data_IF_200951726375
#
_entry.id   IF_200951726375
#
_cell.length_a   1.000
_cell.length_b   1.000
_cell.length_c   1.000
_cell.angle_alpha   90.00
_cell.angle_beta   90.00
_cell.angle_gamma   90.00
#
_symmetry.space_group_name_H-M   'P 1'
#
loop_
_entity.id
_entity.type
_entity.pdbx_description
1 polymer ?
#
# COMPACT_ATOMS: atom_id res chain seq x y z
N UNK A 1 30.42 -19.54 -8.02
CA UNK A 1 29.85 -18.50 -8.30
C UNK A 1 28.34 -18.89 -8.39
N UNK A 2 27.41 -18.59 -7.28
CA UNK A 2 26.28 -19.11 -7.48
C UNK A 2 25.26 -17.73 -7.80
N UNK A 3 24.52 -17.68 -9.12
CA UNK A 3 23.80 -16.02 -8.97
C UNK A 3 22.92 -15.81 -7.88
N UNK A 4 23.17 -14.64 -7.85
CA UNK A 4 21.76 -14.13 -6.87
C UNK A 4 20.29 -14.21 -7.26
N UNK A 5 20.04 -14.89 -6.59
CA UNK A 5 18.59 -15.35 -6.79
C UNK A 5 17.59 -14.67 -7.11
N UNK A 6 17.10 -14.49 -7.89
CA UNK A 6 15.14 -14.55 -7.67
C UNK A 6 14.29 -14.22 -6.54
N UNK A 7 15.37 -13.37 -5.64
CA UNK A 7 14.60 -13.29 -4.13
C UNK A 7 14.30 -11.92 -3.75
N UNK A 8 14.28 -10.97 -4.54
CA UNK A 8 14.08 -9.52 -4.21
C UNK A 8 12.38 -9.52 -4.65
N UNK A 9 11.74 -10.24 -4.88
CA UNK A 9 10.39 -10.32 -5.10
C UNK A 9 9.15 -10.04 -3.95
N UNK A 10 10.08 -10.46 -2.75
CA UNK A 10 8.98 -10.57 -1.92
C UNK A 10 9.29 -10.01 -0.35
N UNK A 11 10.08 -9.18 -0.77
CA UNK A 11 10.31 -8.48 0.68
C UNK A 11 10.33 -6.50 0.52
N UNK A 12 8.97 -6.32 0.96
CA UNK A 12 8.53 -4.62 0.89
C UNK A 12 8.85 -3.85 2.38
N UNK A 13 9.65 -2.95 1.97
CA UNK A 13 9.53 -2.24 2.94
C UNK A 13 8.87 -0.84 2.60
N UNK A 14 8.34 -0.51 3.70
CA UNK A 14 7.17 0.88 3.98
C UNK A 14 7.71 1.64 3.61
N UNK A 15 7.10 2.48 2.66
CA UNK A 15 7.53 3.80 2.15
C UNK A 15 7.29 4.74 3.15
N UNK A 16 6.86 4.96 4.25
CA UNK A 16 6.97 5.60 5.81
C UNK A 16 7.65 5.82 6.38
N UNK A 17 7.81 4.31 6.89
CA UNK A 17 8.74 3.82 8.18
C UNK A 17 9.67 3.00 7.98
N UNK A 18 10.15 2.87 6.78
CA UNK A 18 10.70 1.83 6.41
C UNK A 18 11.28 0.13 7.06
N UNK A 19 9.77 -0.12 7.93
CA UNK A 19 9.71 -1.11 8.42
C UNK A 19 9.56 -2.30 7.48
N UNK A 20 10.29 -3.73 7.78
CA UNK A 20 9.49 -5.09 7.09
C UNK A 20 8.07 -5.31 6.40
N UNK A 21 7.37 -5.33 5.53
CA UNK A 21 5.84 -5.29 5.77
C UNK A 21 5.67 -7.18 5.53
N UNK A 22 4.66 -7.48 5.82
CA UNK A 22 4.00 -8.94 5.94
C UNK A 22 3.19 -9.33 4.84
N UNK A 23 3.19 -9.93 3.75
CA UNK A 23 2.53 -10.08 2.64
C UNK A 23 1.27 -10.97 3.45
N UNK A 24 -0.16 -10.62 3.34
CA UNK A 24 -1.50 -11.17 3.41
C UNK A 24 -1.91 -11.35 2.25
N UNK A 25 -2.77 -12.73 2.53
CA UNK A 25 -3.45 -13.08 0.84
C UNK A 25 -4.94 -12.79 1.18
N UNK A 26 -5.56 -12.56 0.19
CA UNK A 26 -7.34 -12.15 0.09
C UNK A 26 -7.57 -12.30 -0.85
N UNK A 27 -8.40 -13.62 -1.54
CA UNK A 27 -8.91 -13.44 -2.43
C UNK A 27 -8.54 -13.79 -3.69
N UNK A 28 -7.23 -14.73 -3.79
CA UNK A 28 -6.38 -14.46 -4.75
C UNK A 28 -4.84 -12.76 -4.94
N UNK A 29 -5.66 -12.21 -4.03
CA UNK A 29 -4.38 -10.80 -4.20
C UNK A 29 -3.58 -11.09 -2.85
N UNK A 30 -2.10 -10.84 -2.97
CA UNK A 30 -1.53 -10.39 -2.14
C UNK A 30 -1.27 -9.04 -1.76
N UNK A 31 -1.19 -8.88 -0.60
CA UNK A 31 -0.98 -7.72 0.36
C UNK A 31 0.09 -7.07 1.14
N UNK A 32 0.59 -6.39 1.00
CA UNK A 32 1.96 -5.97 1.59
C UNK A 32 1.40 -5.00 2.51
N UNK A 33 1.36 -5.51 4.32
CA UNK A 33 0.81 -5.00 5.32
C UNK A 33 2.40 -4.53 6.24
N UNK A 34 2.36 -3.46 6.92
CA UNK A 34 3.03 -3.12 7.48
C UNK A 34 2.76 -3.22 9.31
N UNK A 35 3.59 -4.09 9.72
CA UNK A 35 2.91 -4.01 11.13
C UNK A 35 3.57 -3.12 12.38
N UNK A 36 3.77 -1.94 12.12
CA UNK A 36 4.51 -1.16 12.89
C UNK A 36 3.57 0.63 12.21
N UNK A 37 3.49 0.96 11.53
CA UNK A 37 2.43 1.85 11.24
C UNK A 37 1.24 1.75 10.58
N UNK A 38 0.63 0.59 10.19
CA UNK A 38 -0.50 0.13 9.58
C UNK A 38 -0.79 0.36 8.48
N UNK A 39 0.31 0.73 7.37
CA UNK A 39 0.08 1.53 5.80
C UNK A 39 0.09 -0.16 4.88
N UNK A 40 -0.81 0.32 3.97
CA UNK A 40 -0.67 -1.19 3.19
C UNK A 40 0.27 -0.52 1.59
N UNK A 41 0.56 -1.32 0.90
CA UNK A 41 1.41 -1.41 -0.53
C UNK A 41 0.30 -2.89 -1.41
N UNK A 42 0.60 -2.01 -2.14
CA UNK A 42 -0.51 -2.95 -3.63
C UNK A 42 0.17 -2.62 -4.82
N UNK A 43 0.84 -4.14 -5.07
CA UNK A 43 1.30 -3.89 -6.86
C UNK A 43 0.07 -3.70 -7.67
N UNK A 44 1.54 -3.56 -8.76
CA UNK A 44 0.25 -3.43 -10.01
C UNK A 44 -0.96 -4.66 -10.11
N UNK A 45 -1.85 -3.75 -10.19
CA UNK A 45 -3.02 -4.52 -10.36
C UNK A 45 -4.05 -5.18 -9.40
N UNK A 46 -3.25 -5.27 -8.27
CA UNK A 46 -3.90 -5.39 -6.27
C UNK A 46 -5.13 -4.85 -6.40
N UNK A 47 -5.02 -3.34 -6.63
CA UNK A 47 -6.15 -2.41 -5.70
C UNK A 47 -7.28 -2.50 -7.01
N UNK A 48 -6.93 -2.91 -8.64
CA UNK A 48 -8.11 -3.21 -8.90
C UNK A 48 -8.78 -5.01 -9.05
N UNK A 49 -7.87 -5.98 -8.98
CA UNK A 49 -8.08 -7.13 -8.37
C UNK A 49 -9.08 -7.30 -6.99
N UNK A 50 -8.59 -6.49 -6.15
CA UNK A 50 -9.52 -6.02 -5.03
C UNK A 50 -10.89 -5.26 -4.66
N UNK A 51 -10.88 -5.14 -5.91
CA UNK A 51 -12.12 -4.37 -5.79
C UNK A 51 -13.80 -5.06 -6.67
N UNK A 52 -12.98 -6.23 -7.25
CA UNK A 52 -13.76 -7.67 -7.34
C UNK A 52 -13.71 -8.74 -6.21
N UNK A 53 -12.91 -8.58 -5.65
CA UNK A 53 -12.95 -9.25 -3.93
C UNK A 53 -14.27 -9.10 -2.87
N UNK A 54 -15.21 -9.93 -2.50
CA UNK A 54 -16.21 -10.19 -1.38
C UNK A 54 -15.07 -9.34 -0.19
N UNK A 55 -15.72 -8.59 0.53
CA UNK A 55 -15.23 -7.90 2.05
C UNK A 55 -13.86 -7.43 2.28
N UNK A 56 -13.27 -7.28 0.69
CA UNK A 56 -12.24 -6.53 0.68
C UNK A 56 -11.92 -5.17 1.38
N UNK A 57 -12.64 -4.36 1.69
CA UNK A 57 -13.04 -3.61 2.27
C UNK A 57 -13.35 -3.59 4.05
N UNK A 58 -12.67 -4.98 4.56
CA UNK A 58 -12.58 -5.00 5.83
C UNK A 58 -11.38 -5.86 5.95
N UNK A 59 -10.12 -5.51 5.20
CA UNK A 59 -9.09 -6.00 5.74
C UNK A 59 -8.02 -5.17 5.99
N UNK A 60 -8.18 -3.61 5.65
CA UNK A 60 -7.94 -2.92 6.19
C UNK A 60 -9.08 -1.80 7.57
N UNK A 61 -8.65 -2.46 8.89
CA UNK A 61 -9.17 -1.64 9.78
C UNK A 61 -8.10 -0.22 10.44
N UNK A 62 -8.96 0.55 10.05
CA UNK A 62 -8.11 2.12 10.91
C UNK A 62 -8.16 1.37 12.38
N UNK A 63 -6.89 1.81 12.74
CA UNK A 63 -6.30 1.34 14.16
C UNK A 63 -5.64 2.80 14.39
N UNK A 64 -5.97 3.05 15.71
CA UNK A 64 -5.57 4.57 16.70
C UNK A 64 -3.86 4.55 16.71
N UNK A 65 -3.12 3.85 16.10
CA UNK A 65 -1.68 4.61 15.48
C UNK A 65 -1.97 5.03 14.31
N UNK A 66 -1.99 6.20 15.00
CA UNK A 66 -1.37 7.76 14.37
C UNK A 66 -0.14 7.58 14.57
N UNK A 67 0.63 7.02 13.41
CA UNK A 67 2.33 6.90 13.40
C UNK A 67 2.73 7.81 13.29
N UNK A 68 1.86 9.36 13.35
CA UNK A 68 3.10 10.49 13.34
C UNK A 68 3.76 10.70 11.67
N UNK A 69 3.05 10.08 10.52
CA UNK A 69 3.82 10.30 9.51
C UNK A 69 3.17 10.72 8.30
N UNK A 70 2.11 11.52 8.59
CA UNK A 70 1.01 11.93 7.62
C UNK A 70 1.78 13.52 6.97
N UNK A 71 2.85 14.16 7.95
CA UNK A 71 3.31 15.11 7.49
C UNK A 71 4.74 14.68 6.29
N UNK A 72 5.04 13.27 6.08
CA UNK A 72 5.65 12.90 4.80
C UNK A 72 5.43 13.79 3.58
N UNK A 73 5.60 14.60 3.00
CA UNK A 73 5.60 14.75 1.57
C UNK A 73 6.33 14.13 -0.01
N UNK A 74 7.13 13.26 0.45
CA UNK A 74 7.78 12.34 -0.31
C UNK A 74 8.27 10.85 0.42
N UNK A 75 7.43 10.18 -0.46
CA UNK A 75 8.15 8.87 0.17
C UNK A 75 8.68 8.03 -1.37
N UNK A 76 9.69 7.19 -1.15
CA UNK A 76 10.00 6.34 -2.66
C UNK A 76 9.09 5.22 -2.72
N UNK A 77 9.16 4.91 -4.01
CA UNK A 77 8.61 3.56 -4.17
C UNK A 77 9.05 2.59 -4.01
N UNK A 78 8.96 1.07 -2.99
CA UNK A 78 9.83 0.20 -2.73
C UNK A 78 10.26 -0.68 -3.43
N UNK A 79 9.13 -0.61 -4.62
CA UNK A 79 9.93 -1.66 -5.82
C UNK A 79 10.84 -1.28 -6.81
N UNK A 80 10.69 0.32 -7.38
CA UNK A 80 11.76 1.09 -8.31
C UNK A 80 12.75 1.91 -7.89
N UNK A 81 12.33 2.22 -6.23
CA UNK A 81 12.64 3.94 -5.74
C UNK A 81 12.49 4.97 -6.83
N UNK A 82 11.57 5.12 -7.64
CA UNK A 82 10.77 6.56 -7.95
C UNK A 82 10.21 6.80 -7.08
N UNK A 83 10.06 8.45 -6.88
CA UNK A 83 9.20 9.26 -6.09
C UNK A 83 7.58 9.03 -6.06
N UNK A 84 7.13 8.60 -5.10
CA UNK A 84 5.57 8.18 -5.40
C UNK A 84 5.09 9.84 -5.09
N UNK A 85 4.13 9.79 -6.45
CA UNK A 85 2.98 10.60 -6.57
C UNK A 85 1.83 10.92 -5.77
N UNK A 86 1.42 11.76 -5.14
CA UNK A 86 -0.05 12.17 -4.28
C UNK A 86 -1.59 12.07 -5.47
N UNK A 87 -2.26 11.27 -5.36
CA UNK A 87 -3.30 11.20 -5.93
C UNK A 87 -4.29 11.38 -4.61
N UNK A 88 -5.63 12.20 -5.21
CA UNK A 88 -6.39 12.92 -4.90
C UNK A 88 -8.09 12.25 -4.87
N UNK A 89 -8.93 11.56 -3.99
CA UNK A 89 -10.16 10.93 -4.72
C UNK A 89 -10.93 11.92 -3.75
N UNK A 90 -11.66 12.51 -4.61
CA UNK A 90 -12.90 13.71 -4.39
C UNK A 90 -13.79 12.60 -3.65
N UNK A 91 -14.63 13.22 -2.63
CA UNK A 91 -16.10 13.12 -2.04
C UNK A 91 -16.11 13.47 -0.54
N UNK A 92 -16.89 13.45 0.13
CA UNK A 92 -17.28 14.06 1.64
C UNK A 92 -15.83 13.86 2.37
N UNK A 93 -15.09 13.30 2.42
CA UNK A 93 -13.98 13.30 2.94
C UNK A 93 -12.92 12.87 1.87
N UNK A 94 -12.30 13.74 1.61
CA UNK A 94 -10.80 13.75 0.69
C UNK A 94 -9.98 12.99 1.13
N UNK A 95 -9.86 11.77 -0.01
CA UNK A 95 -9.00 10.97 0.55
C UNK A 95 -7.67 11.44 -0.58
N UNK A 96 -6.41 10.72 0.30
CA UNK A 96 -4.94 10.73 -0.26
C UNK A 96 -4.28 9.87 -0.58
N UNK A 97 -3.91 9.52 -1.58
CA UNK A 97 -2.70 8.31 -1.31
C UNK A 97 -1.92 8.19 -2.60
N UNK A 98 -0.83 7.12 -2.17
CA UNK A 98 0.50 7.59 -3.17
C UNK A 98 0.62 6.28 -3.99
N UNK A 99 1.19 6.69 -5.60
CA UNK A 99 1.13 5.87 -6.68
C UNK A 99 2.35 6.41 -7.37
N UNK A 100 3.08 4.62 -7.38
CA UNK A 100 4.14 4.92 -8.11
C UNK A 100 4.03 4.69 -10.10
N UNK A 101 4.13 6.37 -10.54
CA UNK A 101 3.77 6.08 -12.18
C UNK A 101 4.80 4.79 -12.68
N UNK A 102 5.85 4.78 -12.41
CA UNK A 102 6.83 3.90 -12.82
C UNK A 102 6.63 2.59 -12.77
N UNK A 103 6.00 1.49 -11.51
CA UNK A 103 6.13 0.45 -11.63
C UNK A 103 4.19 -0.13 -11.32
N UNK A 104 3.46 1.49 -11.45
CA UNK A 104 2.06 1.06 -11.07
C UNK A 104 1.62 0.39 -9.59
N UNK A 105 2.24 0.23 -8.95
CA UNK A 105 2.13 0.24 -7.32
C UNK A 105 1.16 1.42 -6.45
N UNK A 106 0.77 1.12 -5.43
CA UNK A 106 0.12 2.34 -4.81
C UNK A 106 0.19 2.26 -2.91
N UNK A 107 0.19 3.48 -2.65
CA UNK A 107 0.57 2.92 -1.11
C UNK A 107 -0.61 3.86 -0.17
N UNK A 108 -0.88 3.24 0.94
CA UNK A 108 -2.05 4.00 1.52
C UNK A 108 -1.65 3.77 2.74
N UNK A 109 -2.03 4.84 3.68
CA UNK A 109 -2.02 5.09 5.13
C UNK A 109 -2.70 4.04 6.26
N UNK A 110 -2.71 4.05 6.97
CA UNK A 110 -3.10 2.50 7.53
C UNK A 110 -4.83 3.19 7.77
N UNK A 111 -5.94 2.15 7.59
CA UNK A 111 -7.35 2.70 7.03
C UNK A 111 -7.50 3.36 6.41
N UNK A 112 -6.53 3.21 5.23
CA UNK A 112 -7.12 4.38 3.68
C UNK A 112 -7.80 3.25 2.98
N UNK A 113 -6.73 2.09 2.72
CA UNK A 113 -7.60 1.29 1.59
C UNK A 113 -9.15 1.31 1.57
N UNK A 114 -9.49 0.71 2.93
CA UNK A 114 -11.21 0.51 3.21
C UNK A 114 -12.10 1.69 2.69
N UNK A 115 -11.45 3.25 3.19
CA UNK A 115 -11.97 4.25 2.16
C UNK A 115 -12.24 4.08 0.61
N UNK A 116 -10.76 3.59 0.11
CA UNK A 116 -10.76 3.53 -1.21
C UNK A 116 -11.88 2.86 -1.64
N UNK A 117 -11.91 1.32 -0.98
CA UNK A 117 -12.81 0.10 -2.07
C UNK A 117 -14.43 0.06 -1.62
N UNK A 118 -14.53 1.30 -0.41
CA UNK A 118 -15.79 1.79 -0.30
C UNK A 118 -16.28 2.75 -1.47
N UNK A 119 -15.62 3.33 -1.91
CA UNK A 119 -15.77 5.08 -2.29
C UNK A 119 -16.24 4.33 -4.14
N UNK A 120 -15.59 3.11 -4.21
CA UNK A 120 -15.60 2.78 -6.31
C UNK A 120 -16.29 1.64 -6.05
#
# INVERSE_FOLDING_TARGET
MLGAGHFAEYLVGCPKCSAAMDVVEHGGVNIDRCGNCGGIWLDYLELERLREVPNADQLDLATDVDAGFDEMVYVECPRCFSILDTEELEGPESLRFEVCRTCGGSFFDGGELSKVLKAG
#
